data_IF_333449089593
#
_entry.id   IF_333449089593
#
_cell.length_a   1.000
_cell.length_b   1.000
_cell.length_c   1.000
_cell.angle_alpha   90.00
_cell.angle_beta   90.00
_cell.angle_gamma   90.00
#
_symmetry.space_group_name_H-M   'P 1'
#
loop_
_entity.id
_entity.type
_entity.pdbx_description
1 polymer ?
#
# COMPACT_ATOMS: atom_id res chain seq x y z
N UNK A 1 20.83 14.40 14.65
CA UNK A 1 20.27 14.04 13.36
C UNK A 1 18.70 14.66 12.85
N UNK A 2 18.61 14.47 11.35
CA UNK A 2 17.52 14.53 10.87
C UNK A 2 16.64 13.67 11.21
N UNK A 3 15.50 13.79 11.61
CA UNK A 3 14.49 12.55 11.81
C UNK A 3 13.95 11.46 10.84
N UNK A 4 13.75 10.29 11.30
CA UNK A 4 13.55 9.27 10.88
C UNK A 4 12.39 8.89 9.99
N UNK A 5 11.52 10.11 10.63
CA UNK A 5 9.79 10.41 9.81
C UNK A 5 10.06 11.42 8.76
N UNK A 6 10.97 12.60 8.97
CA UNK A 6 10.35 13.72 8.21
C UNK A 6 11.14 13.67 6.90
N UNK A 7 11.62 13.18 6.50
CA UNK A 7 12.56 13.14 5.44
C UNK A 7 11.61 12.99 3.92
N UNK A 8 11.46 14.25 3.26
CA UNK A 8 10.60 13.96 2.25
C UNK A 8 10.73 13.21 0.77
N UNK A 9 11.91 12.47 1.15
CA UNK A 9 12.01 11.43 -0.48
C UNK A 9 11.11 10.53 -0.93
N UNK A 10 10.23 10.56 -1.31
CA UNK A 10 9.59 9.43 -2.03
C UNK A 10 10.79 8.13 -2.00
N UNK A 11 11.43 8.35 -2.34
CA UNK A 11 12.51 6.74 -2.78
C UNK A 11 12.85 6.66 -0.96
N UNK A 12 13.29 6.83 -0.22
CA UNK A 12 13.90 6.23 0.84
C UNK A 12 12.49 5.46 1.46
N UNK A 13 11.39 6.26 1.59
CA UNK A 13 9.99 5.52 2.01
C UNK A 13 9.96 4.43 1.31
N UNK A 14 9.79 4.43 -0.11
CA UNK A 14 9.53 3.37 -1.16
C UNK A 14 10.83 1.72 -0.62
N UNK A 15 11.55 2.26 -0.07
CA UNK A 15 12.85 1.53 0.75
C UNK A 15 12.49 0.95 2.31
N UNK A 16 12.34 1.56 2.72
CA UNK A 16 11.93 1.43 4.07
C UNK A 16 11.10 0.82 4.77
N UNK A 17 9.50 0.98 3.90
CA UNK A 17 8.35 0.84 4.65
C UNK A 17 8.37 -1.14 4.19
N UNK A 18 8.86 -1.29 3.04
CA UNK A 18 8.89 -2.77 3.09
C UNK A 18 9.91 -3.41 3.59
N UNK A 19 11.26 -2.98 4.07
CA UNK A 19 11.73 -3.56 5.10
C UNK A 19 11.38 -3.32 6.61
N UNK A 20 11.07 -2.52 7.04
CA UNK A 20 10.18 -2.65 8.00
C UNK A 20 9.22 -3.84 8.40
N UNK A 21 7.89 -3.89 7.27
CA UNK A 21 7.18 -4.87 6.97
C UNK A 21 7.42 -5.87 6.63
N UNK A 22 8.59 -6.34 6.39
CA UNK A 22 9.58 -7.92 5.95
C UNK A 22 9.89 -8.58 7.50
N UNK A 23 10.72 -7.46 8.44
CA UNK A 23 10.67 -7.50 10.11
C UNK A 23 9.81 -7.58 10.86
N UNK A 24 8.67 -7.14 10.90
CA UNK A 24 7.33 -7.05 11.55
C UNK A 24 6.84 -8.86 11.06
N UNK A 25 6.69 -9.31 9.41
CA UNK A 25 6.31 -10.26 9.61
C UNK A 25 7.71 -11.29 9.39
N UNK A 26 8.44 -11.53 9.77
CA UNK A 26 10.02 -12.17 10.29
C UNK A 26 9.22 -12.36 11.94
N UNK A 27 9.50 -11.10 12.73
CA UNK A 27 8.65 -11.65 14.23
C UNK A 27 7.40 -12.18 14.19
N UNK A 28 6.35 -11.98 13.49
CA UNK A 28 5.04 -12.82 13.90
C UNK A 28 5.05 -14.34 13.41
N UNK A 29 5.84 -14.10 12.58
CA UNK A 29 6.44 -15.58 11.85
C UNK A 29 7.31 -16.48 13.21
N UNK A 30 8.04 -16.33 13.42
CA UNK A 30 9.40 -16.18 14.78
C UNK A 30 7.91 -16.30 15.69
N UNK A 31 7.12 -15.97 16.31
CA UNK A 31 6.50 -15.56 17.15
C UNK A 31 5.30 -16.97 16.98
N UNK A 32 4.84 -17.01 15.56
CA UNK A 32 4.03 -18.05 15.13
C UNK A 32 4.36 -19.61 15.81
N UNK A 33 5.56 -19.84 15.43
CA UNK A 33 6.38 -21.24 15.50
C UNK A 33 6.69 -21.79 16.66
N UNK A 34 7.17 -20.57 17.52
CA UNK A 34 7.34 -20.45 19.23
C UNK A 34 5.33 -21.08 19.81
N UNK A 35 4.44 -20.61 19.11
CA UNK A 35 3.11 -20.99 20.02
C UNK A 35 2.79 -22.21 19.40
N UNK A 36 3.84 -22.77 18.12
CA UNK A 36 3.36 -24.23 17.57
C UNK A 36 4.09 -25.24 18.52
N UNK A 37 5.18 -24.64 18.74
CA UNK A 37 5.93 -26.29 19.55
C UNK A 37 5.23 -25.45 20.95
N UNK A 38 4.65 -25.07 21.63
CA UNK A 38 4.25 -24.60 22.92
C UNK A 38 2.74 -25.50 23.00
N UNK A 39 2.58 -25.74 21.32
CA UNK A 39 0.99 -26.36 21.37
C UNK A 39 1.31 -28.46 20.97
N UNK A 40 2.57 -28.88 20.60
CA UNK A 40 3.11 -29.54 20.62
C UNK A 40 3.80 -30.52 21.59
N UNK A 41 4.09 -29.35 22.27
CA UNK A 41 4.83 -29.21 24.19
C UNK A 41 3.69 -29.97 24.76
N UNK A 42 2.48 -28.93 24.90
CA UNK A 42 1.12 -29.43 25.39
C UNK A 42 0.52 -30.91 24.86
N UNK A 43 0.52 -30.80 23.58
CA UNK A 43 0.10 -32.25 22.86
C UNK A 43 0.43 -33.33 23.68
N UNK A 44 1.06 -33.57 23.58
CA UNK A 44 2.33 -35.04 24.32
C UNK A 44 1.98 -34.52 26.30
N UNK A 45 1.69 -33.60 26.64
CA UNK A 45 1.46 -33.30 27.95
C UNK A 45 -0.24 -33.44 28.37
N UNK A 46 -1.01 -33.31 27.92
CA UNK A 46 -2.30 -33.29 27.77
C UNK A 46 -2.96 -34.20 27.90
N UNK A 47 -2.63 -35.45 27.33
CA UNK A 47 -2.97 -36.85 27.02
C UNK A 47 -3.10 -37.35 28.65
N UNK A 48 -2.39 -37.00 29.53
CA UNK A 48 -2.22 -37.47 31.41
C UNK A 48 -3.15 -35.96 31.79
N UNK A 49 -3.71 -35.19 31.75
CA UNK A 49 -4.02 -34.18 31.75
C UNK A 49 -5.15 -33.47 31.30
N UNK A 50 -6.60 -33.75 31.37
CA UNK A 50 -7.89 -33.10 31.71
C UNK A 50 -9.15 -33.92 31.71
N UNK A 51 -9.62 -34.30 32.84
CA UNK A 51 -11.22 -35.08 33.03
C UNK A 51 -11.19 -34.11 34.47
N UNK A 52 -12.96 -33.82 33.82
CA UNK A 52 -14.11 -33.17 35.04
C UNK A 52 -13.89 -31.94 34.80
N UNK A 53 -15.27 -31.03 34.21
CA UNK A 53 -15.58 -29.51 34.54
C UNK A 53 -15.26 -28.69 34.14
N UNK A 54 -16.17 -27.95 33.10
CA UNK A 54 -17.85 -27.64 33.33
C UNK A 54 -18.04 -26.14 34.38
N UNK A 55 -18.08 -25.11 33.82
CA UNK A 55 -19.79 -24.31 34.18
C UNK A 55 -19.26 -23.16 33.64
N UNK A 56 -20.34 -22.44 32.65
CA UNK A 56 -20.44 -21.21 31.55
C UNK A 56 -20.87 -20.06 32.48
N UNK A 57 -20.36 -18.81 32.65
CA UNK A 57 -20.79 -17.81 32.97
C UNK A 57 -21.66 -17.59 33.04
N UNK A 58 -22.18 -16.02 33.49
CA UNK A 58 -23.06 -15.01 33.59
C UNK A 58 -23.77 -13.94 32.64
N UNK A 59 -25.00 -13.52 32.80
CA UNK A 59 -25.87 -12.85 31.52
C UNK A 59 -26.31 -11.54 32.13
N UNK A 60 -25.89 -10.72 31.46
CA UNK A 60 -25.87 -9.28 31.48
C UNK A 60 -26.13 -8.57 30.12
N UNK A 61 -27.74 -7.89 29.29
CA UNK A 61 -27.29 -6.92 28.64
C UNK A 61 -27.03 -5.34 28.67
N UNK A 62 -26.64 -4.59 27.37
CA UNK A 62 -27.01 -3.18 27.51
C UNK A 62 -27.16 -2.99 26.07
N UNK A 63 -27.87 -1.73 26.15
CA UNK A 63 -28.63 -1.35 24.96
C UNK A 63 -28.08 0.06 24.17
N UNK A 64 -28.06 -0.03 22.63
CA UNK A 64 -27.40 1.43 21.47
C UNK A 64 -27.99 2.27 22.15
N UNK A 65 -27.31 3.63 21.38
CA UNK A 65 -27.73 4.60 20.85
C UNK A 65 -26.27 5.27 20.34
N UNK A 66 -27.12 6.48 19.71
CA UNK A 66 -26.27 7.34 18.33
C UNK A 66 -26.76 8.49 17.30
N UNK A 67 -26.43 9.35 16.74
CA UNK A 67 -25.18 9.93 16.63
C UNK A 67 -25.70 11.90 16.44
N UNK A 68 -24.63 12.47 16.65
CA UNK A 68 -24.46 13.73 16.09
C UNK A 68 -23.61 14.29 14.99
N UNK A 69 -24.09 14.76 13.31
CA UNK A 69 -22.40 15.73 12.83
C UNK A 69 -22.04 16.93 12.79
N UNK A 70 -21.71 17.03 12.32
CA UNK A 70 -20.97 18.79 11.08
C UNK A 70 -20.54 18.65 10.44
N UNK A 71 -20.47 19.71 9.65
CA UNK A 71 -20.70 19.89 8.10
C UNK A 71 -19.04 21.08 8.18
N UNK A 72 -19.06 21.20 7.21
CA UNK A 72 -18.65 21.35 5.58
C UNK A 72 -17.85 20.72 4.71
N UNK A 73 -17.02 20.80 3.52
CA UNK A 73 -17.57 21.37 2.10
C UNK A 73 -17.14 21.44 0.98
N UNK A 74 -17.65 22.03 0.01
CA UNK A 74 -17.02 21.56 -1.13
C UNK A 74 -17.55 22.50 -2.64
N UNK A 75 -16.16 22.46 -3.17
CA UNK A 75 -16.39 23.02 -4.57
C UNK A 75 -17.12 22.11 -6.00
N UNK A 76 -18.21 22.56 -6.39
CA UNK A 76 -18.73 21.37 -7.61
C UNK A 76 -17.39 20.73 -8.74
N UNK A 77 -17.07 19.61 -8.59
CA UNK A 77 -16.74 19.26 -10.02
C UNK A 77 -17.70 18.22 -10.22
N UNK A 78 -17.69 18.20 -11.96
CA UNK A 78 -19.05 17.51 -12.58
C UNK A 78 -18.77 16.47 -12.86
N UNK A 79 -19.64 15.38 -12.47
CA UNK A 79 -19.75 13.83 -12.51
C UNK A 79 -20.67 13.33 -13.67
N UNK A 80 -20.23 12.34 -14.07
CA UNK A 80 -21.38 11.43 -14.93
C UNK A 80 -21.94 10.25 -13.80
N UNK A 81 -23.29 10.51 -13.57
CA UNK A 81 -24.32 9.53 -13.13
C UNK A 81 -24.43 7.89 -13.44
N UNK A 82 -23.98 7.52 -14.84
CA UNK A 82 -24.36 6.56 -15.64
C UNK A 82 -23.84 5.59 -15.28
N UNK A 83 -22.75 5.51 -14.85
CA UNK A 83 -21.48 4.79 -13.88
C UNK A 83 -21.92 4.48 -12.81
N UNK A 84 -22.95 4.46 -12.13
CA UNK A 84 -23.12 4.26 -10.41
C UNK A 84 -24.25 3.80 -10.29
N UNK A 85 -24.99 4.27 -11.14
CA UNK A 85 -26.57 3.72 -10.48
C UNK A 85 -26.57 1.73 -10.62
N UNK A 86 -27.29 1.58 -9.42
CA UNK A 86 -26.82 0.13 -9.18
C UNK A 86 -25.85 -0.83 -9.82
N UNK A 87 -24.87 -0.29 -9.68
CA UNK A 87 -24.22 -1.67 -9.13
C UNK A 87 -22.60 -1.32 -9.03
N UNK A 88 -21.87 -0.25 -9.00
CA UNK A 88 -20.48 -0.06 -9.20
C UNK A 88 -19.81 -0.69 -7.58
N UNK A 89 -20.76 -1.06 -6.54
CA UNK A 89 -19.94 -1.65 -5.30
C UNK A 89 -20.32 -3.35 -5.70
N UNK A 90 -21.55 -3.97 -6.50
CA UNK A 90 -21.78 -4.84 -6.13
C UNK A 90 -20.71 -5.72 -7.83
N UNK A 91 -20.84 -4.87 -8.60
CA UNK A 91 -19.78 -5.25 -9.90
C UNK A 91 -18.24 -5.36 -9.48
N UNK A 92 -18.10 -4.35 -8.57
CA UNK A 92 -16.59 -4.45 -7.74
C UNK A 92 -16.46 -5.52 -7.18
N UNK A 93 -17.39 -6.00 -6.04
CA UNK A 93 -17.40 -7.48 -5.17
C UNK A 93 -17.61 -8.03 -6.29
N UNK A 94 -18.05 -8.28 -7.23
CA UNK A 94 -18.67 -9.49 -8.49
C UNK A 94 -17.23 -9.52 -8.99
N UNK A 95 -17.02 -8.65 -10.00
CA UNK A 95 -15.66 -8.62 -11.23
C UNK A 95 -14.68 -8.40 -10.32
N UNK A 96 -14.14 -7.77 -8.95
CA UNK A 96 -12.91 -7.78 -8.56
C UNK A 96 -13.06 -10.30 -8.21
N UNK A 97 -13.78 -10.32 -7.15
CA UNK A 97 -14.16 -11.72 -6.56
C UNK A 97 -13.99 -13.05 -7.88
N UNK A 98 -14.51 -12.61 -9.00
CA UNK A 98 -13.79 -12.86 -10.47
C UNK A 98 -12.30 -13.03 -10.63
N UNK A 99 -11.87 -11.68 -10.29
CA UNK A 99 -10.56 -11.91 -11.15
C UNK A 99 -9.26 -12.25 -9.41
N UNK A 100 -9.91 -12.16 -8.62
CA UNK A 100 -9.24 -13.04 -7.57
C UNK A 100 -8.81 -14.64 -7.25
N UNK A 101 -8.61 -15.33 -7.37
CA UNK A 101 -7.32 -15.92 -7.07
C UNK A 101 -5.98 -16.11 -7.53
N UNK A 102 -5.96 -16.17 -8.93
CA UNK A 102 -4.60 -16.32 -9.14
C UNK A 102 -3.65 -15.91 -10.24
N UNK A 103 -3.60 -14.92 -9.63
CA UNK A 103 -2.21 -13.43 -9.63
C UNK A 103 -1.05 -14.27 -9.26
N UNK A 104 -0.74 -14.93 -8.80
CA UNK A 104 0.39 -15.30 -7.99
C UNK A 104 1.01 -16.35 -8.78
N UNK A 105 2.06 -16.57 -9.23
CA UNK A 105 2.25 -18.06 -9.47
C UNK A 105 2.20 -19.03 -8.62
N UNK A 106 1.61 -20.51 -8.63
CA UNK A 106 1.25 -21.69 -7.72
C UNK A 106 2.31 -22.24 -7.48
N UNK A 107 3.28 -21.52 -6.93
CA UNK A 107 4.29 -22.69 -6.35
C UNK A 107 4.09 -23.94 -5.06
N UNK A 108 4.10 -24.96 -5.79
CA UNK A 108 3.75 -25.91 -4.99
C UNK A 108 4.74 -26.54 -3.91
N UNK A 109 4.14 -26.50 -3.01
CA UNK A 109 5.21 -26.89 -1.39
C UNK A 109 5.02 -27.94 -1.08
N UNK A 110 5.92 -28.59 -0.50
CA UNK A 110 5.91 -29.95 0.56
C UNK A 110 4.47 -29.67 1.04
N UNK A 111 3.95 -30.78 1.33
CA UNK A 111 2.69 -30.57 2.36
C UNK A 111 2.72 -30.09 3.86
N UNK A 112 4.05 -30.57 4.39
CA UNK A 112 4.26 -30.05 5.64
C UNK A 112 4.33 -28.86 5.50
N UNK A 113 4.69 -27.85 4.46
CA UNK A 113 4.92 -26.41 4.30
C UNK A 113 3.60 -25.93 4.30
N UNK A 114 2.82 -27.04 3.49
CA UNK A 114 1.43 -26.16 2.85
C UNK A 114 0.37 -26.23 4.49
N UNK A 115 0.44 -27.00 5.08
CA UNK A 115 -0.11 -27.03 6.94
C UNK A 115 0.29 -26.05 7.66
N UNK A 116 1.51 -25.79 7.65
CA UNK A 116 2.64 -24.77 7.95
C UNK A 116 1.71 -23.30 7.94
N UNK A 117 1.78 -23.26 6.98
CA UNK A 117 1.20 -21.75 5.71
C UNK A 117 -0.23 -21.55 6.19
N UNK A 118 -0.95 -22.65 6.22
CA UNK A 118 -2.54 -22.61 6.32
C UNK A 118 -2.74 -21.71 8.05
N UNK A 119 -2.11 -22.88 8.85
CA UNK A 119 -1.77 -22.29 10.63
C UNK A 119 -1.49 -20.84 10.47
N UNK A 120 -0.41 -20.84 9.62
CA UNK A 120 0.09 -19.03 10.16
C UNK A 120 -0.80 -18.34 9.15
N UNK A 121 -1.37 -18.54 7.82
CA UNK A 121 -2.71 -17.85 7.67
C UNK A 121 -4.10 -17.54 8.67
N UNK A 122 -4.39 -18.63 9.35
CA UNK A 122 -5.03 -18.77 10.35
C UNK A 122 -4.43 -17.75 11.59
N UNK A 123 -3.70 -18.04 11.79
CA UNK A 123 -3.01 -17.32 13.33
C UNK A 123 -2.83 -15.56 12.52
N UNK A 124 -2.48 -15.13 11.30
CA UNK A 124 -2.96 -13.96 10.74
C UNK A 124 -4.35 -13.41 11.23
N UNK A 125 -5.18 -13.93 10.68
CA UNK A 125 -6.45 -13.69 11.29
C UNK A 125 -6.44 -13.35 12.79
N UNK A 126 -6.22 -13.92 13.10
CA UNK A 126 -6.40 -13.99 14.76
C UNK A 126 -5.63 -12.39 15.69
N UNK A 127 -4.65 -12.37 14.46
CA UNK A 127 -3.74 -10.87 15.04
C UNK A 127 -4.29 -9.86 14.45
N UNK A 128 -4.83 -10.01 12.95
CA UNK A 128 -6.19 -8.59 12.55
C UNK A 128 -7.03 -8.36 13.12
N UNK A 129 -8.04 -9.75 13.90
CA UNK A 129 -8.88 -9.70 15.02
C UNK A 129 -8.66 -8.69 16.16
N UNK A 130 -7.40 -9.03 16.83
CA UNK A 130 -7.10 -8.71 17.55
C UNK A 130 -6.47 -9.66 18.95
N UNK A 131 -6.25 -11.11 18.62
CA UNK A 131 -6.27 -11.49 19.75
C UNK A 131 -4.69 -11.81 20.59
N UNK A 132 -4.24 -11.09 19.55
CA UNK A 132 -2.87 -10.55 19.83
C UNK A 132 -2.84 -9.86 20.95
N UNK A 133 -3.66 -8.42 21.16
CA UNK A 133 -3.48 -7.75 21.86
C UNK A 133 -3.41 -6.10 20.36
N UNK A 134 -3.76 -4.83 20.86
CA UNK A 134 -3.69 -3.63 19.97
C UNK A 134 -2.21 -3.66 19.51
N UNK A 135 -1.38 -4.27 19.83
CA UNK A 135 -0.14 -3.50 19.58
C UNK A 135 0.30 -4.38 17.94
N UNK A 136 0.15 -5.89 18.38
CA UNK A 136 0.09 -6.66 17.74
C UNK A 136 -0.50 -6.35 16.35
N UNK A 137 -1.92 -5.91 16.47
CA UNK A 137 -3.11 -5.48 15.65
C UNK A 137 -2.80 -4.80 14.55
N UNK A 138 -2.35 -3.51 15.49
CA UNK A 138 -1.83 -2.57 14.16
C UNK A 138 -0.78 -2.15 13.93
N UNK A 139 0.16 -2.99 13.92
CA UNK A 139 1.65 -3.11 13.60
C UNK A 139 1.67 -4.33 11.95
N UNK A 140 0.81 -5.32 12.68
CA UNK A 140 0.47 -6.32 11.56
C UNK A 140 -0.56 -5.96 10.43
N UNK A 141 -1.30 -5.25 10.84
CA UNK A 141 -2.25 -4.69 9.95
C UNK A 141 -1.27 -3.67 8.91
N UNK A 142 -0.91 -2.47 9.87
CA UNK A 142 0.91 -1.73 8.97
C UNK A 142 0.80 -2.56 8.24
N UNK A 143 1.47 -4.17 8.34
CA UNK A 143 2.09 -4.73 7.34
C UNK A 143 0.82 -5.15 5.63
N UNK A 144 -0.04 -5.31 6.02
CA UNK A 144 -1.12 -5.03 4.61
C UNK A 144 -1.29 -3.90 4.10
N UNK A 145 -1.20 -2.79 4.77
CA UNK A 145 -1.17 -1.38 4.02
C UNK A 145 0.38 -1.25 3.30
N UNK A 146 1.33 -2.02 4.11
CA UNK A 146 2.54 -1.79 3.20
C UNK A 146 2.50 -2.96 1.99
N UNK A 147 1.88 -4.19 1.94
CA UNK A 147 1.63 -5.24 0.90
C UNK A 147 0.55 -4.51 0.27
N UNK A 148 -0.22 -3.81 0.31
CA UNK A 148 -1.26 -3.35 -0.81
C UNK A 148 -0.36 -2.35 -1.84
N UNK A 149 0.21 -1.35 -1.16
CA UNK A 149 1.08 -0.61 -1.98
C UNK A 149 2.28 -1.46 -2.62
N UNK A 150 2.59 -2.47 -2.31
CA UNK A 150 3.86 -3.27 -3.17
C UNK A 150 2.77 -3.94 -4.21
N UNK A 151 1.42 -4.21 -3.91
CA UNK A 151 0.30 -4.62 -4.70
C UNK A 151 0.58 -3.70 -6.13
N UNK A 152 -0.06 -2.72 -5.72
CA UNK A 152 -0.18 -1.69 -6.38
C UNK A 152 1.21 -1.47 -7.33
N UNK A 153 2.09 -1.19 -7.16
CA UNK A 153 3.91 -1.33 -7.32
C UNK A 153 3.71 -2.13 -7.98
N UNK A 154 3.68 -3.16 -8.21
CA UNK A 154 3.65 -4.88 -8.19
C UNK A 154 2.69 -4.79 -9.99
N UNK A 155 1.30 -4.25 -9.90
CA UNK A 155 0.64 -4.12 -10.82
C UNK A 155 1.24 -3.29 -12.23
N UNK A 156 1.44 -2.01 -11.62
CA UNK A 156 2.66 -1.17 -12.80
C UNK A 156 3.56 -1.86 -13.31
N UNK A 157 4.91 -2.54 -12.60
CA UNK A 157 5.78 -3.07 -13.04
C UNK A 157 5.88 -4.48 -14.16
N UNK A 158 4.78 -5.12 -13.73
CA UNK A 158 4.23 -6.46 -14.39
C UNK A 158 3.23 -5.74 -15.26
N UNK A 159 2.80 -4.81 -16.19
CA UNK A 159 1.31 -4.57 -16.44
C UNK A 159 0.08 -5.24 -16.31
N UNK A 160 -0.11 -5.93 -15.16
CA UNK A 160 -1.52 -6.43 -15.22
C UNK A 160 -2.45 -5.27 -14.45
N UNK A 161 -3.15 -5.32 -15.23
CA UNK A 161 -4.35 -4.37 -15.08
C UNK A 161 -5.72 -4.73 -14.39
N UNK A 162 -5.86 -5.72 -14.35
CA UNK A 162 -6.63 -6.41 -12.84
C UNK A 162 -6.77 -5.62 -11.42
N UNK A 163 -5.33 -6.32 -11.27
CA UNK A 163 -4.05 -6.04 -9.92
C UNK A 163 -4.48 -4.64 -9.62
N UNK A 164 -3.74 -3.90 -10.53
CA UNK A 164 -4.09 -2.32 -10.98
C UNK A 164 -5.05 -1.85 -10.30
N UNK A 165 -6.76 -2.35 -10.91
CA UNK A 165 -7.86 -2.55 -10.51
C UNK A 165 -8.08 -1.88 -9.02
N UNK A 166 -7.55 -3.77 -8.62
CA UNK A 166 -7.66 -3.92 -7.28
C UNK A 166 -7.20 -3.34 -6.39
N UNK A 167 -6.00 -2.74 -6.62
CA UNK A 167 -5.40 -2.46 -5.51
C UNK A 167 -5.42 -0.97 -5.31
N UNK A 168 -5.73 -0.47 -6.72
CA UNK A 168 -6.10 1.21 -6.47
C UNK A 168 -7.91 0.98 -5.88
N UNK A 169 -8.69 0.17 -5.51
CA UNK A 169 -9.87 0.05 -5.09
C UNK A 169 -9.54 0.32 -3.45
N UNK A 170 -8.85 -0.39 -2.99
CA UNK A 170 -8.18 -1.07 -1.55
C UNK A 170 -7.79 0.55 -1.15
N UNK A 171 -6.76 1.06 -1.89
CA UNK A 171 -6.45 2.08 -1.73
C UNK A 171 -7.10 3.46 -2.11
N UNK A 172 -7.85 3.53 -2.26
CA UNK A 172 -9.19 4.42 -2.06
C UNK A 172 -10.26 4.85 -1.06
N UNK A 173 -9.96 3.93 0.10
CA UNK A 173 -10.20 3.82 1.18
C UNK A 173 -9.32 4.43 2.11
N UNK A 174 -7.55 4.55 2.57
CA UNK A 174 -6.70 5.14 3.06
C UNK A 174 -6.61 6.46 2.40
N UNK A 175 -7.21 6.66 1.52
CA UNK A 175 -7.45 7.80 1.14
C UNK A 175 -8.52 8.85 1.87
N UNK A 176 -10.03 8.41 1.84
CA UNK A 176 -11.05 8.68 2.68
C UNK A 176 -10.92 8.44 4.45
N UNK A 177 -9.88 7.78 5.03
CA UNK A 177 -9.71 7.88 6.54
C UNK A 177 -8.77 8.73 6.96
N UNK A 178 -7.77 9.02 5.88
CA UNK A 178 -6.36 9.74 6.32
C UNK A 178 -6.24 11.54 5.61
N UNK A 179 -7.97 11.18 5.39
CA UNK A 179 -8.40 13.22 5.22
C UNK A 179 -7.62 13.74 3.89
N UNK A 180 -7.82 12.51 2.78
CA UNK A 180 -6.95 12.85 1.90
C UNK A 180 -8.43 13.49 0.75
N UNK A 181 -8.81 14.46 0.44
CA UNK A 181 -10.17 14.60 -0.22
C UNK A 181 -9.92 14.44 -1.57
N UNK A 182 -9.16 15.10 -2.26
CA UNK A 182 -8.64 15.21 -3.64
C UNK A 182 -8.04 14.07 -4.06
N UNK A 183 -7.45 13.27 -3.35
CA UNK A 183 -6.75 11.74 -4.09
C UNK A 183 -8.19 11.23 -3.89
N UNK A 184 -8.94 10.79 -2.76
CA UNK A 184 -9.89 10.20 -2.31
C UNK A 184 -11.09 10.46 -3.82
N UNK A 185 -11.37 11.63 -3.89
CA UNK A 185 -12.32 11.91 -5.34
C UNK A 185 -11.74 11.86 -6.60
N UNK A 186 -10.46 12.09 -7.02
CA UNK A 186 -10.14 11.91 -8.48
C UNK A 186 -9.60 10.24 -8.45
N UNK A 187 -9.11 9.74 -7.56
CA UNK A 187 -9.00 8.49 -7.44
C UNK A 187 -10.31 7.34 -7.87
N UNK A 188 -11.52 7.89 -7.03
CA UNK A 188 -12.58 6.98 -7.51
C UNK A 188 -13.11 7.35 -8.55
N UNK A 189 -12.79 8.64 -9.18
CA UNK A 189 -13.45 9.07 -10.52
C UNK A 189 -12.40 8.44 -11.36
N UNK A 190 -11.20 8.41 -11.59
CA UNK A 190 -10.23 7.52 -12.02
C UNK A 190 -10.83 6.12 -12.29
N UNK A 191 -10.69 5.50 -11.42
CA UNK A 191 -11.07 4.13 -11.08
C UNK A 191 -12.42 3.91 -11.93
N UNK A 192 -13.24 4.63 -11.47
CA UNK A 192 -15.11 4.60 -12.72
C UNK A 192 -14.24 4.68 -13.97
N UNK A 193 -13.58 5.44 -14.63
CA UNK A 193 -13.44 5.72 -15.80
C UNK A 193 -12.47 4.49 -16.57
N UNK A 194 -11.75 4.06 -15.34
CA UNK A 194 -11.09 2.48 -15.95
C UNK A 194 -11.84 1.26 -16.03
N UNK A 195 -12.89 1.30 -15.16
CA UNK A 195 -13.71 0.24 -14.80
C UNK A 195 -15.04 0.06 -16.07
N UNK A 196 -15.33 1.44 -16.57
CA UNK A 196 -16.39 1.43 -18.00
C UNK A 196 -15.13 0.64 -19.23
N UNK A 197 -13.92 1.08 -19.27
CA UNK A 197 -12.99 0.60 -19.91
C UNK A 197 -13.79 -1.35 -20.19
N UNK A 198 -14.13 -1.89 -19.18
CA UNK A 198 -14.45 -3.16 -19.81
C UNK A 198 -16.03 -3.42 -19.58
N UNK A 199 -16.91 -2.51 -19.12
CA UNK A 199 -17.99 -2.09 -19.36
C UNK A 199 -18.66 -1.97 -20.60
N UNK A 200 -18.08 -0.91 -21.32
CA UNK A 200 -18.04 -0.25 -22.22
C UNK A 200 -17.77 -1.19 -23.54
N UNK A 201 -17.06 -2.14 -23.39
CA UNK A 201 -15.98 -2.81 -24.75
C UNK A 201 -14.90 -2.54 -25.29
N UNK A 202 -14.72 -1.35 -24.34
CA UNK A 202 -13.53 -0.53 -24.98
C UNK A 202 -12.27 -1.22 -25.60
N UNK A 203 -12.07 -0.49 -26.84
CA UNK A 203 -10.85 -0.48 -27.91
C UNK A 203 -9.55 -0.37 -26.80
N UNK A 204 -9.83 0.23 -26.06
CA UNK A 204 -8.41 0.76 -25.04
C UNK A 204 -8.09 -0.48 -23.99
N UNK A 205 -9.02 -1.39 -23.61
CA UNK A 205 -9.06 -2.48 -22.72
C UNK A 205 -7.45 -3.51 -23.07
N UNK A 206 -7.83 -3.33 -24.19
CA UNK A 206 -6.59 -4.67 -24.99
C UNK A 206 -5.34 -3.69 -24.35
N UNK A 207 -5.09 -2.39 -25.13
CA UNK A 207 -4.05 -1.66 -24.69
C UNK A 207 -3.29 -1.33 -23.18
N UNK A 208 -4.40 -1.50 -22.74
CA UNK A 208 -3.75 -1.40 -21.18
C UNK A 208 -3.84 -2.59 -20.41
N UNK A 209 -4.10 -3.83 -20.78
CA UNK A 209 -3.43 -4.88 -20.67
C UNK A 209 -2.66 -5.41 -21.25
N UNK A 210 -1.91 -4.95 -22.79
CA UNK A 210 -1.09 -4.66 -23.25
C UNK A 210 -0.13 -3.48 -22.41
N UNK A 211 -0.81 -2.84 -21.26
CA UNK A 211 0.20 -2.26 -20.23
C UNK A 211 0.87 -0.64 -20.93
N UNK A 212 -0.27 -0.28 -21.36
CA UNK A 212 -0.59 1.50 -21.37
C UNK A 212 -0.52 2.23 -20.32
N UNK A 213 -0.82 1.63 -19.28
CA UNK A 213 -0.51 2.96 -17.96
C UNK A 213 0.64 2.86 -17.53
N UNK A 214 1.58 2.24 -17.90
CA UNK A 214 3.31 2.13 -17.42
C UNK A 214 4.38 2.28 -18.36
N UNK A 215 5.09 2.92 -18.30
CA UNK A 215 6.30 3.32 -18.94
C UNK A 215 7.39 2.43 -19.06
N UNK A 216 7.70 1.63 -19.95
CA UNK A 216 9.06 0.71 -20.41
C UNK A 216 10.26 1.38 -20.41
N UNK A 217 11.25 1.66 -20.12
CA UNK A 217 12.74 2.32 -20.33
C UNK A 217 13.33 1.27 -20.47
N UNK A 218 13.45 0.44 -20.38
CA UNK A 218 14.57 -0.66 -20.19
C UNK A 218 13.77 -2.25 -20.64
N UNK A 219 14.56 -3.24 -21.70
CA UNK A 219 14.57 -4.71 -21.57
C UNK A 219 13.94 -5.72 -20.59
N UNK A 220 14.49 -4.96 -19.29
CA UNK A 220 14.26 -5.99 -18.09
C UNK A 220 13.13 -6.50 -17.83
N UNK A 221 12.60 -7.09 -16.93
CA UNK A 221 11.53 -8.08 -16.34
C UNK A 221 11.13 -6.62 -15.38
N UNK A 222 10.01 -6.87 -14.94
CA UNK A 222 9.49 -5.82 -13.95
C UNK A 222 9.88 -4.39 -14.30
N UNK A 223 10.79 -4.11 -15.25
CA UNK A 223 11.13 -2.77 -15.84
C UNK A 223 10.22 -1.42 -15.80
N UNK A 224 8.70 -1.47 -15.72
CA UNK A 224 8.49 -0.34 -16.24
C UNK A 224 7.66 0.19 -14.76
N UNK A 225 7.70 1.61 -14.74
CA UNK A 225 7.59 2.73 -13.80
C UNK A 225 5.85 3.42 -14.26
N UNK A 226 5.53 4.43 -13.38
CA UNK A 226 4.29 5.00 -13.36
C UNK A 226 4.66 6.43 -14.41
N UNK A 227 3.84 6.47 -16.04
CA UNK A 227 3.74 7.70 -16.67
C UNK A 227 4.82 8.87 -16.41
N UNK A 228 3.87 9.69 -14.93
CA UNK A 228 4.33 10.51 -14.35
C UNK A 228 5.97 10.44 -13.86
N UNK A 229 6.25 9.68 -13.20
CA UNK A 229 7.43 9.54 -12.34
C UNK A 229 8.28 9.46 -13.70
N UNK A 230 8.21 8.91 -14.63
CA UNK A 230 9.22 8.38 -15.98
C UNK A 230 8.91 9.71 -16.73
N UNK A 231 8.10 10.63 -16.54
CA UNK A 231 8.15 12.03 -17.73
C UNK A 231 9.07 12.81 -16.52
N UNK A 232 9.19 12.65 -15.38
CA UNK A 232 9.97 13.81 -13.92
C UNK A 232 11.69 12.84 -14.41
N UNK A 233 11.29 11.91 -14.55
CA UNK A 233 13.09 11.43 -14.29
C UNK A 233 13.69 11.23 -15.90
N UNK A 234 12.86 11.83 -17.03
CA UNK A 234 13.43 12.19 -18.04
C UNK A 234 13.09 13.56 -18.68
N UNK A 235 12.29 14.03 -18.88
CA UNK A 235 11.76 15.33 -20.02
C UNK A 235 11.77 16.13 -19.04
N UNK A 236 11.73 16.24 -17.26
CA UNK A 236 11.20 17.07 -16.76
C UNK A 236 13.12 17.34 -15.87
N UNK A 237 13.61 15.70 -16.00
CA UNK A 237 14.96 15.74 -15.46
C UNK A 237 15.67 16.48 -16.23
N UNK A 238 15.82 16.42 -17.26
CA UNK A 238 16.68 16.87 -18.30
C UNK A 238 16.42 18.53 -18.36
N UNK A 239 15.08 19.12 -17.85
CA UNK A 239 14.51 20.31 -18.23
C UNK A 239 14.64 21.23 -16.85
N UNK A 240 15.13 20.48 -15.66
CA UNK A 240 15.60 20.71 -13.87
C UNK A 240 16.59 20.90 -13.81
N UNK A 241 17.33 21.83 -14.24
CA UNK A 241 19.08 22.08 -13.88
C UNK A 241 18.83 21.93 -11.96
N UNK A 242 20.29 21.12 -11.42
CA UNK A 242 20.55 21.66 -10.20
C UNK A 242 21.29 22.64 -9.83
N UNK A 243 21.45 23.52 -10.93
CA UNK A 243 21.80 24.65 -10.37
C UNK A 243 20.46 25.65 -10.62
N UNK A 244 19.33 26.37 -10.09
CA UNK A 244 18.68 27.00 -10.21
C UNK A 244 17.56 26.57 -11.07
N UNK A 245 15.93 26.57 -11.13
CA UNK A 245 14.93 26.36 -12.14
C UNK A 245 14.71 27.62 -12.66
N UNK A 246 13.68 27.93 -12.70
CA UNK A 246 13.21 29.17 -13.57
C UNK A 246 12.74 30.43 -12.16
N UNK A 247 14.01 30.79 -11.20
CA UNK A 247 13.95 31.29 -10.24
C UNK A 247 14.86 32.56 -10.93
N UNK A 248 13.71 33.31 -11.21
CA UNK A 248 14.45 35.13 -10.96
C UNK A 248 14.69 35.42 -12.61
N UNK A 249 14.79 34.35 -13.64
CA UNK A 249 14.95 34.70 -15.12
C UNK A 249 14.08 34.22 -16.20
N UNK A 250 13.19 34.81 -16.53
CA UNK A 250 12.75 36.38 -16.34
C UNK A 250 10.95 36.69 -16.45
N UNK A 251 10.60 37.96 -16.46
CA UNK A 251 9.29 38.13 -16.88
C UNK A 251 9.17 38.41 -18.54
N UNK A 252 9.91 38.08 -18.83
CA UNK A 252 10.22 38.10 -20.19
C UNK A 252 9.55 37.27 -21.22
N UNK A 253 7.90 37.07 -22.06
CA UNK A 253 7.86 36.43 -22.38
C UNK A 253 8.46 35.35 -23.62
N UNK A 254 9.38 36.39 -24.61
CA UNK A 254 10.07 36.19 -25.55
C UNK A 254 11.19 35.03 -24.95
N UNK A 255 11.93 35.28 -23.84
CA UNK A 255 12.84 34.28 -22.77
C UNK A 255 11.94 33.01 -22.84
N UNK A 256 10.67 33.46 -22.25
CA UNK A 256 9.96 31.94 -22.27
C UNK A 256 10.24 31.07 -23.16
N UNK A 257 9.54 32.02 -24.28
CA UNK A 257 9.42 31.09 -25.96
C UNK A 257 10.73 30.84 -26.50
N UNK A 258 11.69 31.38 -26.21
CA UNK A 258 12.85 31.08 -26.71
C UNK A 258 13.10 29.66 -26.55
N UNK A 259 12.97 29.60 -24.92
CA UNK A 259 13.58 28.59 -24.13
C UNK A 259 12.43 27.42 -24.55
N UNK A 260 11.59 27.73 -24.42
CA UNK A 260 10.44 25.94 -24.66
C UNK A 260 10.56 25.79 -26.49
N UNK A 261 11.13 26.20 -27.12
CA UNK A 261 10.92 26.22 -28.79
C UNK A 261 12.32 25.42 -28.68
N UNK A 262 13.41 25.73 -27.96
CA UNK A 262 14.49 25.45 -28.24
C UNK A 262 15.29 24.27 -26.91
N UNK A 263 14.39 24.12 -25.79
CA UNK A 263 15.12 23.55 -25.11
C UNK A 263 14.98 21.88 -25.59
N UNK A 264 13.93 20.93 -26.30
CA UNK A 264 13.93 19.72 -26.94
C UNK A 264 15.12 19.57 -27.67
N UNK A 265 15.92 20.54 -28.40
CA UNK A 265 16.96 20.06 -29.41
C UNK A 265 18.33 20.58 -28.47
N UNK A 266 18.49 21.51 -27.52
CA UNK A 266 19.13 21.62 -26.53
C UNK A 266 19.36 20.16 -25.67
N UNK A 267 18.56 19.34 -25.36
CA UNK A 267 18.24 18.10 -24.81
C UNK A 267 19.20 16.92 -25.75
N UNK A 268 18.85 16.94 -26.74
CA UNK A 268 18.70 15.72 -28.02
C UNK A 268 20.66 16.45 -28.02
N UNK A 269 20.98 17.32 -28.36
CA UNK A 269 22.53 17.41 -28.51
C UNK A 269 23.18 17.27 -27.13
N UNK A 270 22.87 17.83 -26.07
CA UNK A 270 23.69 16.70 -25.06
C UNK A 270 23.30 15.49 -24.58
N UNK A 271 21.97 14.75 -25.36
CA UNK A 271 22.11 13.26 -25.52
C UNK A 271 23.11 12.57 -26.44
N UNK A 272 23.53 13.15 -27.00
CA UNK A 272 24.37 12.86 -27.98
C UNK A 272 25.88 12.95 -27.78
N UNK A 273 26.38 14.01 -27.41
CA UNK A 273 27.17 14.45 -27.14
C UNK A 273 27.51 13.52 -25.79
N UNK A 274 26.91 13.00 -24.78
CA UNK A 274 27.23 12.10 -23.66
C UNK A 274 27.15 11.06 -24.11
N UNK A 275 26.90 10.38 -25.56
CA UNK A 275 26.69 8.92 -26.26
C UNK A 275 28.21 8.86 -26.74
N UNK A 276 28.28 10.09 -27.53
CA UNK A 276 29.61 9.79 -28.05
C UNK A 276 30.94 9.80 -26.93
N UNK A 277 31.22 10.78 -26.12
CA UNK A 277 31.76 10.60 -24.84
C UNK A 277 31.81 9.50 -24.09
N UNK A 278 30.63 8.57 -23.82
CA UNK A 278 30.79 7.67 -23.30
C UNK A 278 30.38 7.88 -21.78
N UNK A 279 29.81 9.30 -21.38
CA UNK A 279 28.99 9.86 -20.23
C UNK A 279 27.90 9.59 -20.08
N UNK A 280 27.15 8.68 -20.93
CA UNK A 280 25.66 8.06 -21.33
C UNK A 280 25.66 7.19 -19.87
N UNK A 281 25.80 7.34 -18.73
CA UNK A 281 25.43 6.17 -17.36
C UNK A 281 23.98 5.10 -18.39
N UNK A 282 23.90 4.00 -18.63
CA UNK A 282 22.81 3.47 -18.86
C UNK A 282 22.60 2.79 -17.91
N UNK A 283 21.07 3.05 -17.82
CA UNK A 283 20.12 2.67 -16.79
C UNK A 283 19.90 1.49 -15.96
N UNK A 284 20.58 0.94 -15.67
CA UNK A 284 20.46 -0.70 -14.74
C UNK A 284 19.59 -0.14 -13.84
N UNK A 285 18.17 -0.84 -14.31
CA UNK A 285 17.33 -1.24 -12.86
C UNK A 285 17.82 -2.45 -12.56
N UNK A 286 18.64 -3.22 -12.46
CA UNK A 286 19.20 -4.40 -11.99
C UNK A 286 19.84 -4.07 -10.44
N UNK A 287 20.52 -2.67 -10.39
CA UNK A 287 21.04 -2.13 -9.56
C UNK A 287 20.07 -2.14 -7.74
N UNK A 288 19.61 -2.74 -7.68
CA UNK A 288 18.68 -3.38 -6.32
C UNK A 288 18.96 -5.11 -6.21
N UNK A 289 19.20 -5.69 -7.06
CA UNK A 289 19.57 -6.99 -7.20
C UNK A 289 20.72 -7.54 -7.00
N UNK A 290 21.76 -6.56 -7.27
CA UNK A 290 23.14 -6.73 -7.22
C UNK A 290 23.50 -6.71 -5.46
N UNK A 291 24.59 -7.87 -5.55
CA UNK A 291 25.00 -8.54 -4.23
C UNK A 291 25.07 -7.49 -2.72
N UNK A 292 26.21 -6.32 -3.42
CA UNK A 292 26.30 -5.39 -2.27
C UNK A 292 25.21 -4.63 -1.78
N UNK A 293 24.02 -4.47 -2.82
CA UNK A 293 22.69 -3.90 -2.38
C UNK A 293 22.01 -5.05 -1.37
N UNK A 294 22.18 -6.18 -1.93
CA UNK A 294 21.44 -7.52 -0.99
C UNK A 294 22.19 -7.37 -0.09
N UNK A 295 23.20 -7.45 0.17
CA UNK A 295 23.98 -7.35 1.32
C UNK A 295 23.91 -6.22 2.56
N UNK A 296 23.80 -5.03 1.94
CA UNK A 296 23.24 -4.31 2.59
C UNK A 296 21.54 -4.33 3.31
N UNK A 297 21.36 -4.51 2.22
CA UNK A 297 19.30 -4.70 2.63
C UNK A 297 19.52 -5.64 4.10
N UNK A 298 19.70 -6.62 3.59
CA UNK A 298 19.88 -7.59 4.81
C UNK A 298 20.50 -7.38 6.06
N UNK A 299 21.69 -6.38 6.35
CA UNK A 299 21.91 -5.58 7.10
C UNK A 299 21.09 -4.78 8.14
N UNK A 300 20.46 -3.90 6.76
CA UNK A 300 19.57 -3.09 7.57
C UNK A 300 18.10 -3.75 8.45
N UNK A 301 17.57 -5.16 7.54
CA UNK A 301 16.82 -5.65 8.04
C UNK A 301 17.33 -6.53 9.49
N UNK A 302 18.57 -7.05 9.68
CA UNK A 302 18.64 -7.39 10.79
C UNK A 302 18.71 -6.05 11.89
N UNK A 303 19.52 -4.92 11.31
CA UNK A 303 19.25 -3.81 12.47
C UNK A 303 17.87 -3.35 12.58
N UNK A 304 17.02 -3.33 11.87
CA UNK A 304 15.60 -3.14 12.34
C UNK A 304 14.85 -4.67 13.68
N UNK A 305 15.21 -5.54 13.09
CA UNK A 305 14.54 -6.69 13.78
C UNK A 305 15.08 -6.73 15.06
N UNK A 306 16.56 -6.15 15.53
CA UNK A 306 17.22 -6.08 16.68
C UNK A 306 17.04 -5.07 17.31
N UNK A 307 16.60 -3.68 16.93
CA UNK A 307 16.41 -2.14 17.46
C UNK A 307 14.07 -2.56 18.45
N UNK A 308 14.13 -3.33 17.37
CA UNK A 308 12.29 -3.78 17.72
C UNK A 308 12.62 -4.60 18.76
N UNK A 309 13.53 -5.93 18.78
CA UNK A 309 13.24 -6.54 19.88
C UNK A 309 13.69 -5.71 21.21
N UNK A 310 14.93 -4.77 21.33
CA UNK A 310 15.46 -4.12 21.85
C UNK A 310 14.26 -3.18 22.62
N UNK A 311 13.79 -2.57 21.88
CA UNK A 311 12.48 -1.80 22.59
C UNK A 311 11.12 -2.01 22.76
N UNK A 312 10.39 -2.47 21.96
CA UNK A 312 9.24 -3.32 22.39
C UNK A 312 8.96 -3.86 21.49
N UNK A 313 8.91 -5.52 21.22
CA UNK A 313 8.23 -6.60 19.59
C UNK A 313 6.64 -6.45 19.86
N UNK A 314 5.43 -6.37 19.15
CA UNK A 314 4.63 -6.39 18.82
C UNK A 314 3.69 -7.86 19.22
N UNK A 315 4.72 -8.65 19.21
CA UNK A 315 3.97 -10.24 19.03
C UNK A 315 4.11 -10.71 20.48
N UNK A 316 5.40 -10.07 21.36
CA UNK A 316 5.78 -10.80 22.43
C UNK A 316 4.41 -10.74 23.51
N UNK A 317 4.31 -11.96 24.35
CA UNK A 317 3.03 -12.18 24.98
C UNK A 317 2.95 -11.47 26.43
N UNK A 318 4.12 -10.83 27.33
CA UNK A 318 4.12 -9.37 27.93
C UNK A 318 4.29 -8.58 28.10
N UNK A 319 3.23 -7.83 26.74
CA UNK A 319 3.24 -6.37 26.61
C UNK A 319 1.37 -6.97 26.96
N UNK A 320 1.28 -5.39 27.38
CA UNK A 320 -0.17 -5.45 27.93
C UNK A 320 -0.96 -4.90 26.63
N UNK A 321 -2.08 -6.11 26.53
CA UNK A 321 -3.25 -5.72 25.07
C UNK A 321 -3.94 -5.39 25.17
N UNK A 322 -4.36 -4.58 26.10
CA UNK A 322 -5.32 -3.08 26.08
C UNK A 322 -4.44 -2.25 25.66
N UNK A 323 -3.16 -2.02 25.60
CA UNK A 323 -2.91 -0.77 24.80
C UNK A 323 -2.26 -0.92 24.21
N UNK A 324 -2.14 0.05 23.26
CA UNK A 324 -1.35 0.20 21.68
C UNK A 324 -0.02 0.98 21.57
N UNK A 325 0.90 0.15 21.85
CA UNK A 325 2.61 1.02 22.37
C UNK A 325 3.11 1.06 20.68
N UNK A 326 4.38 2.33 20.88
CA UNK A 326 4.78 2.63 19.35
C UNK A 326 6.30 1.92 19.51
N UNK A 327 6.78 0.91 18.89
CA UNK A 327 7.75 0.49 18.57
C UNK A 327 9.57 1.25 18.84
N UNK A 328 9.02 2.89 18.77
CA UNK A 328 10.45 3.66 18.80
C UNK A 328 10.48 4.31 19.86
N UNK A 329 9.70 4.08 20.66
CA UNK A 329 9.51 4.69 21.96
C UNK A 329 9.23 4.22 22.83
N UNK A 330 8.54 3.04 22.80
CA UNK A 330 8.07 1.88 24.00
C UNK A 330 6.47 2.70 24.56
N UNK A 331 6.16 3.91 24.40
CA UNK A 331 4.96 4.64 24.86
C UNK A 331 3.76 4.24 24.70
N UNK A 332 2.55 4.19 25.13
CA UNK A 332 1.46 3.64 24.51
C UNK A 332 0.38 5.18 23.92
N UNK A 333 -0.10 4.78 23.43
CA UNK A 333 -1.34 5.44 22.47
C UNK A 333 -2.31 6.25 23.30
N UNK A 334 -3.11 7.09 22.91
CA UNK A 334 -3.89 7.35 23.30
C UNK A 334 -4.97 6.80 22.91
N UNK A 335 -6.25 6.74 23.58
CA UNK A 335 -7.64 5.19 23.14
C UNK A 335 -7.93 5.94 22.09
N UNK A 336 -8.66 7.84 21.67
CA UNK A 336 -8.46 8.07 20.16
C UNK A 336 -7.59 7.48 18.66
N UNK A 337 -6.64 7.66 19.60
CA UNK A 337 -5.46 7.33 18.33
C UNK A 337 -5.33 6.05 18.06
N UNK A 338 -5.40 5.15 19.51
CA UNK A 338 -5.67 3.67 18.69
C UNK A 338 -7.26 3.45 18.11
N UNK A 339 -8.27 4.07 18.42
CA UNK A 339 -8.77 3.45 17.50
C UNK A 339 -9.01 3.86 16.31
N UNK A 340 -8.97 5.23 16.18
CA UNK A 340 -8.49 5.81 14.87
C UNK A 340 -7.26 5.05 13.49
N UNK A 341 -6.34 4.43 14.03
CA UNK A 341 -5.46 3.21 13.55
C UNK A 341 -6.29 1.87 13.59
N UNK A 342 -6.57 1.12 14.32
CA UNK A 342 -7.13 0.30 14.21
C UNK A 342 -8.43 0.46 13.51
N UNK A 343 -9.46 1.48 13.11
CA UNK A 343 -10.65 1.30 12.77
C UNK A 343 -10.77 1.84 10.97
N UNK A 344 -9.10 2.31 10.48
CA UNK A 344 -8.84 3.16 9.11
C UNK A 344 -9.50 2.71 8.38
N UNK A 345 -9.51 0.86 8.01
CA UNK A 345 -9.75 0.42 6.66
C UNK A 345 -11.56 0.46 7.13
N UNK A 346 -11.94 0.05 7.92
CA UNK A 346 -13.42 0.51 7.85
C UNK A 346 -13.86 1.73 8.19
N UNK A 347 -13.18 2.64 8.32
CA UNK A 347 -13.53 4.13 8.88
C UNK A 347 -13.64 4.72 6.81
N UNK A 348 -12.41 4.17 6.10
CA UNK A 348 -12.32 4.60 5.01
C UNK A 348 -13.38 3.86 3.82
N UNK A 349 -13.45 2.53 4.09
CA UNK A 349 -14.85 1.98 3.41
C UNK A 349 -16.05 2.70 3.84
N UNK A 350 -16.54 2.83 4.59
CA UNK A 350 -17.39 4.18 5.54
C UNK A 350 -17.78 4.82 4.43
N UNK A 351 -16.78 5.75 4.79
CA UNK A 351 -16.61 7.03 4.08
C UNK A 351 -16.63 6.93 2.30
N UNK A 352 -16.04 6.10 1.45
CA UNK A 352 -15.64 5.88 0.10
C UNK A 352 -17.47 5.77 -0.23
N UNK A 353 -17.84 4.68 0.38
CA UNK A 353 -19.15 4.20 0.26
C UNK A 353 -20.31 5.26 0.37
N UNK A 354 -20.52 6.04 0.98
CA UNK A 354 -21.27 7.17 1.26
C UNK A 354 -20.66 8.07 0.15
N UNK A 355 -19.90 8.66 0.01
CA UNK A 355 -19.47 9.32 -1.07
C UNK A 355 -19.94 9.23 -2.25
N UNK A 356 -20.06 7.35 -2.64
CA UNK A 356 -20.06 7.12 -4.12
C UNK A 356 -22.06 7.21 -3.46
N UNK A 357 -22.21 7.02 -2.94
CA UNK A 357 -23.84 6.99 -2.57
C UNK A 357 -24.44 8.96 -3.11
N UNK A 358 -24.00 9.40 -2.12
CA UNK A 358 -24.26 10.66 -2.42
C UNK A 358 -23.57 11.45 -3.65
N UNK A 359 -22.55 10.76 -4.48
CA UNK A 359 -22.69 11.05 -5.93
C UNK A 359 -23.78 10.88 -7.02
N UNK A 360 -24.65 9.86 -6.43
CA UNK A 360 -25.24 9.41 -7.58
C UNK A 360 -26.80 10.03 -6.91
N UNK A 361 -27.23 10.57 -6.21
CA UNK A 361 -28.42 11.17 -5.43
C UNK A 361 -28.50 12.61 -5.95
N UNK A 362 -26.92 13.10 -6.39
CA UNK A 362 -27.16 14.44 -6.74
C UNK A 362 -27.60 14.55 -8.14
N UNK A 363 -28.34 13.70 -9.44
CA UNK A 363 -29.09 14.16 -10.18
C UNK A 363 -30.29 14.09 -10.47
N UNK A 364 -30.85 13.28 -9.42
CA UNK A 364 -32.41 13.12 -8.72
C UNK A 364 -33.22 14.31 -8.77
N UNK A 365 -32.55 15.52 -8.63
CA UNK A 365 -33.36 16.57 -8.17
C UNK A 365 -33.00 18.33 -9.12
#
# INVERSE_FOLDING_TARGET
MNNFIDSKHFNRCKRLHPLISAALQILHFEQYLSHLQLLNDKHDTSNEAVSKNEALEGNASLSEDDPTMAQENSSRINFDPNIFGEDLSAFMNTALHEISPEVNEQIDFPDSLKDIFKGYKEYCTVTLEGGHGKTAQYYFQYTQLVNLFLRFSRSIRCSNYELYLDSLYNMCDLFFALNQPNYARYSILYLSNLIKLKIDGSPLLHEFRQGAFGIRRTKAKLARSPVDLSLEQTINADAGNTLTGVTHFTNSISARQKWALSHGMRTKILTSVKEETGLLSKDDTSRCLQENQIKKDKRHLNNIIETIKQVINPFEQNIDKDQMFNISTGKSASAHVTDFLLNISSLGSAKKNKFIVECNDVVFK
#
